data_IF_638574613801
#
_entry.id   IF_638574613801
#
_cell.length_a   1.000
_cell.length_b   1.000
_cell.length_c   1.000
_cell.angle_alpha   90.00
_cell.angle_beta   90.00
_cell.angle_gamma   90.00
#
_symmetry.space_group_name_H-M   'P 1'
#
loop_
_entity.id
_entity.type
_entity.pdbx_description
1 polymer ?
#
# COMPACT_ATOMS: atom_id res chain seq x y z
N UNK A 1 0.64 -17.23 -9.08
CA UNK A 1 0.84 -17.26 -7.30
C UNK A 1 -0.32 -17.44 -6.50
N UNK A 2 0.44 -18.04 -5.39
CA UNK A 2 -0.85 -18.28 -4.42
C UNK A 2 -0.65 -17.38 -3.48
N UNK A 3 -1.28 -16.78 -2.53
CA UNK A 3 -0.97 -16.13 -1.31
C UNK A 3 -1.51 -17.07 -0.33
N UNK A 4 -1.39 -17.13 1.02
CA UNK A 4 -2.13 -17.87 1.96
C UNK A 4 -2.08 -17.28 2.93
N UNK A 5 -3.17 -16.69 3.78
CA UNK A 5 -3.05 -15.58 5.01
C UNK A 5 -2.90 -16.27 5.99
N UNK A 6 -2.00 -17.07 6.90
CA UNK A 6 -1.65 -17.68 8.07
C UNK A 6 -2.36 -16.94 9.59
N UNK A 7 -2.04 -15.37 9.34
CA UNK A 7 -2.46 -14.59 10.29
C UNK A 7 -3.23 -13.66 9.79
N UNK A 8 -4.47 -13.45 10.45
CA UNK A 8 -5.43 -12.08 9.75
C UNK A 8 -5.21 -10.66 10.75
N UNK A 9 -4.17 -11.19 11.61
CA UNK A 9 -4.38 -9.37 12.56
C UNK A 9 -3.49 -8.55 12.52
N UNK A 10 -2.61 -10.01 11.65
CA UNK A 10 -0.99 -9.16 11.34
C UNK A 10 -0.72 -8.62 9.42
N UNK A 11 -1.66 -9.18 8.70
CA UNK A 11 -1.92 -9.19 7.64
C UNK A 11 -2.15 -6.95 7.08
N UNK A 12 -0.78 -6.77 6.55
CA UNK A 12 -1.93 -5.40 6.03
C UNK A 12 -1.92 -5.97 4.58
N UNK A 13 -2.75 -6.19 4.22
CA UNK A 13 -3.11 -6.32 2.46
C UNK A 13 -2.14 -5.42 1.57
N UNK A 14 -2.44 -4.06 1.32
CA UNK A 14 -1.97 -2.72 0.72
C UNK A 14 -0.37 -2.97 0.44
N UNK A 15 -0.25 -3.35 1.96
CA UNK A 15 1.82 -3.33 2.05
C UNK A 15 1.90 -4.60 1.51
N UNK A 16 1.97 -5.99 1.36
CA UNK A 16 1.58 -6.94 0.68
C UNK A 16 1.52 -7.02 -0.53
N UNK A 17 0.39 -6.23 -1.22
CA UNK A 17 0.31 -6.05 -2.62
C UNK A 17 1.55 -5.34 -3.13
N UNK A 18 1.86 -3.76 -2.50
CA UNK A 18 2.92 -3.02 -2.87
C UNK A 18 4.28 -3.63 -2.98
N UNK A 19 4.54 -4.51 -1.96
CA UNK A 19 5.84 -4.95 -1.86
C UNK A 19 5.77 -6.25 -3.26
N UNK A 20 4.84 -7.15 -3.55
CA UNK A 20 4.76 -8.15 -4.61
C UNK A 20 5.04 -6.81 -5.41
N UNK A 21 3.80 -5.92 -6.11
CA UNK A 21 4.25 -4.89 -7.16
C UNK A 21 5.52 -4.42 -7.22
N UNK A 22 6.28 -4.34 -6.71
CA UNK A 22 8.31 -3.60 -6.25
C UNK A 22 8.64 -4.96 -6.72
N UNK A 23 8.55 -6.47 -6.39
CA UNK A 23 9.19 -7.49 -6.50
C UNK A 23 8.91 -7.62 -8.10
N UNK A 24 7.74 -7.89 -8.69
CA UNK A 24 7.14 -7.77 -10.15
C UNK A 24 7.61 -6.62 -11.02
N UNK A 25 8.04 -5.16 -10.37
CA UNK A 25 8.23 -4.53 -11.38
C UNK A 25 9.84 -5.10 -11.60
N UNK A 26 10.87 -4.93 -10.77
CA UNK A 26 11.85 -5.41 -10.72
C UNK A 26 12.04 -6.35 -11.89
N UNK A 27 11.23 -7.60 -11.76
CA UNK A 27 11.91 -8.69 -12.52
C UNK A 27 11.49 -8.66 -14.12
N UNK A 28 10.29 -8.01 -13.85
CA UNK A 28 9.44 -8.23 -15.46
C UNK A 28 9.40 -6.48 -15.90
N UNK A 29 10.14 -5.76 -15.86
CA UNK A 29 10.02 -4.19 -15.87
C UNK A 29 9.17 -3.43 -17.22
N UNK A 30 9.00 -4.37 -18.47
CA UNK A 30 9.05 -4.15 -19.24
C UNK A 30 7.46 -4.14 -19.52
N UNK A 31 6.71 -5.39 -18.74
CA UNK A 31 5.29 -6.19 -18.98
C UNK A 31 4.56 -5.23 -17.71
N UNK A 32 5.61 -4.67 -16.78
CA UNK A 32 4.82 -4.12 -15.42
C UNK A 32 4.06 -2.25 -16.08
N UNK A 33 2.48 -2.21 -15.98
CA UNK A 33 1.60 -1.38 -16.26
C UNK A 33 1.28 -0.80 -15.24
N UNK A 34 2.02 0.11 -14.45
CA UNK A 34 1.42 0.61 -13.30
C UNK A 34 0.46 2.22 -13.38
N UNK A 35 0.00 2.18 -14.53
CA UNK A 35 -1.23 3.41 -14.60
C UNK A 35 -2.52 2.62 -13.76
N UNK A 36 -2.83 1.59 -13.73
CA UNK A 36 -3.86 0.73 -13.00
C UNK A 36 -3.71 1.26 -11.32
N UNK A 37 -2.42 1.04 -11.37
CA UNK A 37 -2.16 0.93 -9.37
C UNK A 37 -2.57 2.64 -9.45
N UNK A 38 -2.39 3.57 -9.94
CA UNK A 38 -2.28 5.08 -9.62
C UNK A 38 -3.93 5.23 -9.30
N UNK A 39 -4.80 4.80 -10.26
CA UNK A 39 -6.08 4.83 -10.11
C UNK A 39 -6.65 4.10 -8.85
N UNK A 40 -5.90 3.33 -8.01
CA UNK A 40 -6.29 2.40 -6.83
C UNK A 40 -5.62 2.90 -5.83
N UNK A 41 -4.24 3.73 -5.75
CA UNK A 41 -3.46 4.48 -4.23
C UNK A 41 -3.99 5.72 -4.50
N UNK A 42 -4.90 6.36 -5.05
CA UNK A 42 -5.42 7.89 -5.14
C UNK A 42 -4.05 8.91 -4.56
N UNK A 43 -3.02 8.49 -3.94
CA UNK A 43 -2.44 9.03 -2.81
C UNK A 43 -1.20 9.03 -4.21
N UNK A 44 -0.61 10.75 -4.67
CA UNK A 44 0.03 10.62 -5.54
C UNK A 44 1.63 10.61 -4.70
N UNK A 45 1.65 11.14 -3.66
CA UNK A 45 3.10 11.05 -3.59
C UNK A 45 3.96 9.44 -3.33
N UNK A 46 2.58 8.76 -2.49
CA UNK A 46 2.84 6.77 -2.66
C UNK A 46 3.33 6.56 -3.74
N UNK A 47 2.57 6.78 -5.22
CA UNK A 47 2.57 6.27 -6.35
C UNK A 47 4.15 6.92 -7.05
N UNK A 48 4.21 8.40 -6.77
CA UNK A 48 5.59 8.61 -6.93
C UNK A 48 7.01 7.82 -6.39
N UNK A 49 6.73 7.68 -5.18
CA UNK A 49 7.55 7.14 -4.75
C UNK A 49 8.16 5.46 -4.94
N UNK A 50 6.75 4.96 -4.95
CA UNK A 50 6.58 3.49 -5.95
C UNK A 50 7.64 3.49 -6.93
N UNK A 51 7.25 4.47 -8.12
CA UNK A 51 7.71 4.83 -9.65
C UNK A 51 9.39 4.76 -9.60
N UNK A 52 9.65 5.46 -8.38
CA UNK A 52 11.27 5.65 -8.26
C UNK A 52 11.67 4.21 -7.30
N UNK A 53 10.98 3.32 -7.25
CA UNK A 53 11.88 2.22 -6.74
C UNK A 53 12.20 2.61 -5.05
N UNK A 54 11.81 3.23 -4.76
CA UNK A 54 11.94 3.77 -3.15
C UNK A 54 11.74 2.26 -1.68
N UNK A 55 12.65 2.38 -0.93
CA UNK A 55 11.90 1.39 0.19
C UNK A 55 10.91 1.75 0.42
N UNK A 56 9.97 0.41 0.64
CA UNK A 56 8.47 0.18 0.91
C UNK A 56 8.53 0.91 2.33
N UNK A 57 9.50 0.49 3.36
CA UNK A 57 9.48 1.35 4.65
C UNK A 57 9.17 3.08 4.23
N UNK A 58 9.82 3.66 3.36
CA UNK A 58 9.60 5.12 3.18
C UNK A 58 7.88 5.27 2.44
N UNK A 59 7.81 4.41 1.91
CA UNK A 59 6.05 4.44 1.06
C UNK A 59 5.07 4.43 2.48
N UNK A 60 5.57 3.27 3.43
CA UNK A 60 4.71 3.04 4.55
C UNK A 60 4.66 4.20 5.60
N UNK A 61 5.45 5.02 5.86
CA UNK A 61 5.91 6.21 7.07
C UNK A 61 4.80 7.38 6.41
N UNK A 62 4.85 7.37 4.83
CA UNK A 62 3.25 8.54 4.93
C UNK A 62 1.91 8.16 5.16
N UNK A 63 1.60 6.78 4.52
CA UNK A 63 0.50 5.81 4.58
C UNK A 63 0.30 5.77 6.10
N UNK A 64 1.01 5.77 7.14
CA UNK A 64 0.79 5.72 8.78
C UNK A 64 0.46 6.94 9.28
N UNK A 65 0.96 8.02 8.60
CA UNK A 65 0.30 9.60 9.35
C UNK A 65 -0.65 9.70 8.99
N UNK A 66 -1.15 9.37 7.37
CA UNK A 66 -2.39 9.65 6.91
C UNK A 66 -3.53 8.52 7.67
N UNK A 67 -3.54 7.47 7.89
CA UNK A 67 -3.93 6.11 8.69
C UNK A 67 -4.25 6.95 9.92
N UNK A 68 -3.45 7.41 11.28
CA UNK A 68 -3.55 8.24 12.17
C UNK A 68 -4.34 9.06 12.42
N UNK A 69 -4.37 9.99 11.06
CA UNK A 69 -5.21 11.23 11.14
C UNK A 69 -6.71 10.90 11.03
N UNK A 70 -6.75 9.57 9.92
CA UNK A 70 -8.37 9.14 9.47
C UNK A 70 -8.32 8.51 10.47
N UNK A 71 -8.28 7.51 11.55
CA UNK A 71 -8.89 7.04 12.73
C UNK A 71 -9.18 7.56 13.93
N UNK A 72 -8.35 9.08 13.97
CA UNK A 72 -8.23 10.10 15.17
C UNK A 72 -9.69 10.88 14.61
N UNK A 73 -10.11 10.77 13.33
CA UNK A 73 -11.59 11.33 12.56
C UNK A 73 -12.67 10.58 12.59
N UNK A 74 -12.48 9.35 12.20
CA UNK A 74 -13.15 8.20 12.39
C UNK A 74 -14.04 7.78 13.48
N UNK A 75 -12.85 7.92 14.66
CA UNK A 75 -13.30 7.70 15.99
C UNK A 75 -14.44 8.45 16.63
N UNK A 76 -14.96 9.46 15.78
CA UNK A 76 -16.17 10.23 16.61
C UNK A 76 -17.17 9.80 16.01
N UNK A 77 -17.59 9.16 14.92
CA UNK A 77 -18.53 8.96 14.07
C UNK A 77 -18.93 6.96 14.08
N UNK A 78 -17.85 6.38 15.23
CA UNK A 78 -18.23 4.86 15.39
C UNK A 78 -19.44 4.76 15.89
N UNK A 79 -20.31 3.72 15.62
CA UNK A 79 -21.68 3.82 16.04
C UNK A 79 -21.74 1.86 16.97
N UNK A 80 -20.10 1.47 16.99
CA UNK A 80 -20.00 0.16 17.22
C UNK A 80 -18.22 0.36 17.70
N UNK A 81 -18.42 -0.47 18.87
CA UNK A 81 -16.99 -0.89 19.32
C UNK A 81 -16.69 -2.14 18.71
#
# INVERSE_FOLDING_TARGET
MRLIVTDRDQIRPVTVALALAGALRERHRAEFRPERIQNLLVNRATMWAFLRSEPLEHLLSWADEDRRSFLKRLASYLIYR
#
